data_IF_075648046384
#
_entry.id   IF_075648046384
#
_cell.length_a   1.000
_cell.length_b   1.000
_cell.length_c   1.000
_cell.angle_alpha   90.00
_cell.angle_beta   90.00
_cell.angle_gamma   90.00
#
_symmetry.space_group_name_H-M   'P 1'
#
loop_
_entity.id
_entity.type
_entity.pdbx_description
1 polymer ?
#
# COMPACT_ATOMS: atom_id res chain seq x y z
N UNK A 1 -5.31 -0.83 -4.09
CA UNK A 1 -4.49 -0.98 -2.38
C UNK A 1 -3.30 -2.04 -2.56
N UNK A 2 -3.88 -3.00 -2.72
CA UNK A 2 -2.52 -4.41 -3.12
C UNK A 2 -2.97 -4.97 -4.25
N UNK A 3 -2.34 -5.66 -4.42
CA UNK A 3 -2.15 -7.17 -5.23
C UNK A 3 -1.34 -8.04 -5.24
N UNK A 4 -2.32 -9.55 -4.83
CA UNK A 4 -1.37 -10.63 -5.11
C UNK A 4 -1.58 -11.53 -5.96
N UNK A 5 -0.57 -12.09 -6.70
CA UNK A 5 -0.70 -13.03 -7.54
C UNK A 5 -0.48 -14.57 -7.23
N UNK A 6 -1.04 -15.72 -7.67
CA UNK A 6 0.11 -16.71 -7.89
C UNK A 6 1.17 -16.99 -9.19
N UNK A 7 2.06 -18.33 -9.13
CA UNK A 7 3.18 -18.70 -9.58
C UNK A 7 2.61 -18.29 -11.15
N UNK A 8 1.35 -18.75 -11.43
CA UNK A 8 0.72 -18.50 -12.76
C UNK A 8 1.05 -16.99 -13.51
N UNK A 9 1.32 -15.93 -12.24
CA UNK A 9 0.28 -14.40 -12.33
C UNK A 9 -0.85 -14.19 -12.77
N UNK A 10 -1.54 -14.92 -12.23
CA UNK A 10 -3.34 -14.67 -11.93
C UNK A 10 -3.72 -14.42 -10.87
N UNK A 11 -4.38 -13.34 -10.65
CA UNK A 11 -4.72 -12.32 -9.12
C UNK A 11 -5.45 -13.26 -8.73
N UNK A 12 -4.74 -13.23 -6.99
CA UNK A 12 -5.34 -14.21 -6.15
C UNK A 12 -6.03 -13.26 -5.08
N UNK A 13 -5.62 -12.27 -4.67
CA UNK A 13 -6.23 -11.32 -3.94
C UNK A 13 -5.67 -9.51 -4.49
N UNK A 14 -7.41 -8.87 -4.23
CA UNK A 14 -6.48 -7.58 -4.82
C UNK A 14 -7.83 -6.51 -4.02
N UNK A 15 -7.61 -5.26 -3.34
CA UNK A 15 -8.44 -4.36 -2.68
C UNK A 15 -8.34 -3.35 -3.41
N UNK A 16 -9.67 -2.47 -4.11
CA UNK A 16 -9.56 -1.23 -5.08
C UNK A 16 -10.49 -0.69 -4.18
N UNK A 17 -9.80 0.46 -3.67
CA UNK A 17 -10.73 1.65 -2.79
C UNK A 17 -10.72 2.68 -4.18
N UNK A 18 -11.51 3.38 -4.19
CA UNK A 18 -12.35 3.32 -5.67
C UNK A 18 -11.72 4.15 -6.58
N UNK A 19 -11.19 3.96 -8.35
CA UNK A 19 -11.01 4.62 -9.07
C UNK A 19 -12.47 5.27 -9.63
N UNK A 20 -12.76 6.54 -9.93
CA UNK A 20 -13.95 6.84 -10.57
C UNK A 20 -15.33 6.57 -10.54
N UNK A 21 -15.68 5.46 -9.80
CA UNK A 21 -17.31 5.03 -9.33
C UNK A 21 -17.41 5.08 -7.64
N UNK A 22 -16.41 4.99 -6.83
CA UNK A 22 -16.84 4.86 -5.46
C UNK A 22 -17.33 3.85 -5.04
N UNK A 23 -16.55 2.51 -5.98
CA UNK A 23 -16.94 1.64 -5.13
C UNK A 23 -15.70 0.56 -4.36
N UNK A 24 -15.65 -0.07 -3.65
CA UNK A 24 -14.59 -0.74 -3.18
C UNK A 24 -15.37 -2.41 -3.27
N UNK A 25 -14.22 -2.88 -4.43
CA UNK A 25 -13.79 -3.89 -4.71
C UNK A 25 -12.96 -4.75 -3.48
N UNK A 26 -13.24 -6.50 -3.17
CA UNK A 26 -12.55 -7.60 -2.96
C UNK A 26 -12.59 -8.51 -4.00
N UNK A 27 -11.32 -8.88 -4.35
CA UNK A 27 -11.00 -9.90 -5.06
C UNK A 27 -10.65 -11.00 -4.63
N UNK A 28 -10.46 -12.19 -4.49
CA UNK A 28 -9.85 -13.38 -3.51
C UNK A 28 -10.27 -14.11 -4.21
N UNK A 29 -9.34 -14.98 -4.45
CA UNK A 29 -9.21 -16.58 -4.77
C UNK A 29 -9.45 -16.61 -5.92
N UNK A 30 -8.67 -17.49 -6.98
CA UNK A 30 -8.39 -17.59 -9.00
C UNK A 30 -8.17 -18.86 -9.08
N UNK A 31 -9.18 -20.00 -9.82
CA UNK A 31 -8.59 -21.56 -9.95
C UNK A 31 -8.71 -21.57 -11.33
N UNK A 32 -8.06 -20.58 -11.91
CA UNK A 32 -7.77 -20.14 -13.61
C UNK A 32 -9.18 -20.05 -14.43
N UNK A 33 -10.63 -19.92 -13.86
CA UNK A 33 -11.66 -19.88 -14.27
C UNK A 33 -12.24 -18.63 -14.18
N UNK A 34 -11.85 -17.64 -13.15
CA UNK A 34 -12.24 -16.38 -12.91
C UNK A 34 -11.79 -16.11 -11.37
N UNK A 35 -11.79 -14.84 -10.80
CA UNK A 35 -11.73 -14.70 -9.47
C UNK A 35 -13.36 -14.92 -8.55
N UNK A 36 -13.28 -15.20 -7.40
CA UNK A 36 -14.60 -14.60 -6.55
C UNK A 36 -14.41 -13.00 -6.06
N UNK A 37 -15.46 -12.43 -6.60
CA UNK A 37 -15.79 -10.43 -6.37
C UNK A 37 -16.76 -10.97 -5.01
N UNK A 38 -16.90 -9.67 -3.94
CA UNK A 38 -17.68 -8.93 -3.62
C UNK A 38 -17.29 -7.48 -3.46
N UNK A 39 -18.67 -6.44 -4.21
CA UNK A 39 -18.08 -5.36 -4.59
C UNK A 39 -19.67 -4.25 -3.61
N UNK A 40 -19.31 -3.19 -2.94
CA UNK A 40 -20.16 -2.08 -3.02
C UNK A 40 -19.71 -0.74 -3.06
N UNK A 41 -20.84 0.07 -3.81
CA UNK A 41 -20.67 1.99 -3.36
C UNK A 41 -19.93 2.30 -1.71
N UNK A 42 -19.37 2.88 -1.68
CA UNK A 42 -18.65 3.66 -0.03
C UNK A 42 -19.06 5.34 -0.81
N UNK A 43 -19.47 5.47 -0.06
CA UNK A 43 -19.21 7.48 0.61
C UNK A 43 -17.79 7.69 0.57
N UNK A 44 -17.37 8.85 -0.32
CA UNK A 44 -16.40 9.74 -0.49
C UNK A 44 -15.70 9.67 0.69
N UNK A 45 -16.06 9.50 1.84
CA UNK A 45 -15.53 9.74 3.42
C UNK A 45 -14.53 8.40 4.00
N UNK A 46 -15.74 7.16 3.08
CA UNK A 46 -15.14 6.15 3.68
C UNK A 46 -13.88 5.50 2.99
N UNK A 47 -13.14 6.97 1.97
CA UNK A 47 -12.17 6.29 1.00
C UNK A 47 -11.24 7.37 1.04
N UNK A 48 -11.53 8.67 1.25
CA UNK A 48 -11.11 9.55 1.39
C UNK A 48 -10.95 10.84 2.42
N UNK A 49 -10.05 11.35 2.44
CA UNK A 49 -9.99 12.68 3.67
C UNK A 49 -10.01 12.20 4.71
N UNK A 50 -9.75 11.32 5.92
CA UNK A 50 -9.84 10.77 7.02
C UNK A 50 -8.94 9.27 6.91
N UNK A 51 -8.38 9.28 7.96
CA UNK A 51 -7.64 7.46 8.25
C UNK A 51 -8.88 6.49 8.28
N UNK A 52 -8.82 5.80 7.97
CA UNK A 52 -10.17 4.61 7.60
C UNK A 52 -9.53 3.14 7.99
N UNK A 53 -9.87 2.49 9.01
CA UNK A 53 -9.51 0.68 9.04
C UNK A 53 -10.05 -0.25 8.34
N UNK A 54 -9.66 -0.55 7.38
CA UNK A 54 -10.41 -1.50 6.45
C UNK A 54 -9.82 -3.01 6.71
N UNK A 55 -11.08 -4.12 6.97
CA UNK A 55 -10.13 -5.34 6.81
C UNK A 55 -11.03 -6.06 5.53
N UNK A 56 -10.47 -6.98 4.99
CA UNK A 56 -11.28 -7.62 3.91
C UNK A 56 -10.78 -9.40 4.14
N UNK A 57 -12.08 -10.18 4.42
CA UNK A 57 -11.57 -11.22 4.72
C UNK A 57 -12.14 -11.98 3.68
N UNK A 58 -12.04 -13.34 3.46
CA UNK A 58 -12.39 -14.67 3.29
C UNK A 58 -12.26 -15.99 3.80
N UNK A 59 -13.36 -17.04 4.01
CA UNK A 59 -13.30 -18.28 4.08
C UNK A 59 -13.67 -18.91 3.28
N UNK A 60 -12.95 -20.01 2.19
CA UNK A 60 -13.19 -20.63 1.11
C UNK A 60 -14.12 -21.27 1.40
N UNK A 61 -13.61 -22.51 2.38
CA UNK A 61 -14.43 -23.39 3.16
C UNK A 61 -16.29 -23.52 3.28
N UNK A 62 -16.08 -21.77 3.80
CA UNK A 62 -17.50 -21.68 4.06
C UNK A 62 -18.15 -20.90 2.84
N UNK A 63 -17.15 -20.61 2.19
CA UNK A 63 -18.00 -19.77 1.06
C UNK A 63 -17.83 -18.46 0.89
N UNK A 64 -17.88 -17.90 2.44
CA UNK A 64 -17.83 -16.40 2.91
C UNK A 64 -16.83 -15.67 2.51
N UNK A 65 -17.06 -14.61 1.66
CA UNK A 65 -16.08 -12.70 1.76
C UNK A 65 -16.91 -11.79 2.88
N UNK A 66 -16.17 -11.13 3.19
CA UNK A 66 -16.65 -9.87 4.16
C UNK A 66 -15.47 -8.94 4.58
N UNK A 67 -16.26 -7.52 3.80
CA UNK A 67 -15.24 -6.46 4.12
C UNK A 67 -15.46 -5.65 5.50
N UNK A 68 -15.32 -5.25 6.48
CA UNK A 68 -15.33 -4.12 7.64
C UNK A 68 -14.41 -2.58 7.01
N UNK A 69 -15.84 -2.42 7.62
CA UNK A 69 -14.93 -0.42 7.68
C UNK A 69 -14.97 -0.10 9.11
N UNK A 70 -14.10 0.25 9.57
CA UNK A 70 -13.85 0.95 11.02
C UNK A 70 -14.57 0.02 12.17
N UNK A 71 -14.46 -1.71 11.90
CA UNK A 71 -14.27 -2.73 12.52
C UNK A 71 -16.23 -3.38 12.89
N UNK A 72 -16.77 -2.41 12.11
CA UNK A 72 -17.87 -3.08 11.48
C UNK A 72 -18.45 -3.53 10.17
N UNK A 73 -18.79 -4.44 9.74
CA UNK A 73 -19.46 -5.35 8.75
C UNK A 73 -20.12 -4.44 8.05
N UNK A 74 -19.23 -4.09 6.82
CA UNK A 74 -19.58 -3.10 5.75
C UNK A 74 -20.37 -3.64 4.70
N UNK A 75 -19.83 -4.92 4.27
CA UNK A 75 -20.48 -5.60 3.40
C UNK A 75 -19.93 -7.01 3.00
N UNK A 76 -20.93 -8.00 2.72
CA UNK A 76 -20.55 -9.40 2.37
C UNK A 76 -21.41 -10.33 1.44
N UNK A 77 -20.66 -11.50 1.20
CA UNK A 77 -21.15 -12.19 -0.07
C UNK A 77 -21.05 -13.73 0.37
N UNK A 78 -21.80 -14.94 -0.39
CA UNK A 78 -21.87 -16.29 0.46
C UNK A 78 -21.57 -17.31 -1.17
N UNK A 79 -21.12 -18.07 -1.32
CA UNK A 79 -20.74 -18.84 -2.74
C UNK A 79 -19.42 -18.78 -3.24
N UNK A 80 -18.75 -17.95 -2.22
CA UNK A 80 -17.48 -17.80 -2.54
C UNK A 80 -16.24 -18.74 -2.21
N UNK A 81 -16.36 -19.87 -3.32
CA UNK A 81 -15.47 -20.59 -2.50
C UNK A 81 -14.17 -21.43 -3.36
N UNK A 82 -13.68 -20.40 -3.99
CA UNK A 82 -12.46 -20.51 -4.63
C UNK A 82 -11.29 -20.45 -3.80
N UNK A 83 -10.18 -21.46 -4.39
CA UNK A 83 -9.15 -21.34 -3.25
C UNK A 83 -8.56 -20.26 -3.31
N UNK A 84 -7.71 -19.72 -2.58
CA UNK A 84 -6.40 -18.74 -2.44
C UNK A 84 -4.57 -19.68 -2.61
N UNK A 85 -4.29 -18.98 -3.16
CA UNK A 85 -2.81 -19.19 -3.73
C UNK A 85 -2.02 -18.22 -4.23
N UNK A 86 -1.36 -17.33 -2.86
CA UNK A 86 -0.50 -16.18 -3.25
C UNK A 86 0.63 -16.74 -2.86
N UNK A 87 1.52 -16.35 -4.03
CA UNK A 87 3.45 -16.26 -4.69
C UNK A 87 3.77 -14.91 -4.06
N UNK A 88 3.26 -14.13 -5.12
CA UNK A 88 3.93 -12.53 -5.38
C UNK A 88 2.54 -11.32 -4.43
N UNK A 89 3.54 -10.33 -3.82
CA UNK A 89 2.54 -9.62 -3.57
C UNK A 89 3.08 -7.72 -3.55
N UNK A 90 1.89 -6.93 -3.79
CA UNK A 90 2.59 -5.87 -3.95
C UNK A 90 1.74 -4.94 -3.18
N UNK A 91 2.10 -3.62 -2.13
CA UNK A 91 1.50 -2.28 -1.82
C UNK A 91 1.50 -1.66 -2.51
N UNK A 92 1.00 -1.10 -2.22
CA UNK A 92 0.36 0.54 -3.36
C UNK A 92 0.41 0.65 -4.66
N UNK A 93 0.40 -0.78 -5.07
CA UNK A 93 -0.15 -1.00 -6.49
C UNK A 93 -0.02 -2.06 -7.23
N UNK A 94 -0.28 -2.66 -8.24
CA UNK A 94 -0.04 -3.74 -8.74
C UNK A 94 1.26 -4.61 -8.89
N UNK A 95 1.12 -5.52 -8.77
CA UNK A 95 2.52 -5.95 -8.59
C UNK A 95 3.89 -6.04 -9.91
N UNK A 96 3.14 -5.24 -11.03
CA UNK A 96 3.80 -4.76 -12.10
C UNK A 96 3.71 -2.91 -12.35
N UNK A 97 4.00 -2.53 -11.00
CA UNK A 97 3.77 -1.35 -10.58
C UNK A 97 2.60 -0.43 -11.45
N UNK A 98 1.43 -0.83 -11.87
CA UNK A 98 0.67 -0.41 -12.29
C UNK A 98 -0.68 0.18 -11.57
N UNK A 99 -1.34 0.80 -12.08
CA UNK A 99 -2.90 1.18 -11.10
C UNK A 99 -2.62 1.50 -9.50
N UNK A 100 -1.52 2.98 -9.43
CA UNK A 100 -1.32 3.21 -7.85
C UNK A 100 -2.01 3.79 -7.26
N UNK A 101 -2.09 3.76 -5.64
CA UNK A 101 -3.13 4.19 -4.65
C UNK A 101 -2.11 5.50 -4.13
N UNK A 102 -2.84 6.32 -3.98
CA UNK A 102 -2.84 7.74 -3.87
C UNK A 102 -3.33 7.72 -2.66
N UNK A 103 -2.40 7.08 -1.01
CA UNK A 103 -3.51 7.47 -0.07
C UNK A 103 -1.96 6.91 0.95
N UNK A 104 -1.80 7.15 1.92
CA UNK A 104 -1.23 6.26 3.44
C UNK A 104 -1.89 5.40 3.62
N UNK A 105 -0.78 4.48 3.86
CA UNK A 105 -0.84 3.19 4.67
C UNK A 105 -0.41 3.02 5.88
N UNK A 106 -0.96 2.12 6.65
CA UNK A 106 -0.32 2.17 8.01
C UNK A 106 -0.75 0.73 8.41
N UNK A 107 -0.20 -0.05 9.53
CA UNK A 107 -0.42 -1.04 10.29
C UNK A 107 -1.09 -2.45 9.00
N UNK A 108 -0.28 -2.86 7.98
CA UNK A 108 -0.61 -3.64 6.92
C UNK A 108 -0.61 -5.04 7.29
N UNK A 109 -1.35 -5.93 7.48
CA UNK A 109 -1.58 -6.80 7.98
C UNK A 109 -2.17 -8.22 7.00
N UNK A 110 -1.58 -9.10 6.78
CA UNK A 110 -2.15 -10.33 6.20
C UNK A 110 -2.32 -11.64 7.26
N UNK A 111 -3.37 -12.28 7.19
CA UNK A 111 -3.55 -13.40 8.21
C UNK A 111 -3.80 -14.53 7.42
N UNK A 112 -3.38 -15.76 7.77
CA UNK A 112 -4.03 -16.88 7.14
C UNK A 112 -5.09 -17.53 7.72
N UNK A 113 -6.09 -16.41 8.23
CA UNK A 113 -7.43 -16.79 8.80
C UNK A 113 -8.36 -15.63 8.36
N UNK A 114 -9.54 -15.92 8.15
CA UNK A 114 -10.66 -14.86 8.29
C UNK A 114 -10.64 -14.73 9.71
N UNK A 115 -10.01 -13.31 9.70
CA UNK A 115 -10.33 -13.04 11.36
C UNK A 115 -12.38 -12.61 11.62
N UNK A 116 -12.43 -12.73 12.87
CA UNK A 116 -13.87 -12.56 13.54
C UNK A 116 -14.08 -10.80 13.73
N UNK A 117 -15.25 -10.47 13.63
CA UNK A 117 -15.58 -8.86 13.68
C UNK A 117 -15.12 -8.36 14.89
N UNK A 118 -14.99 -8.80 16.03
CA UNK A 118 -14.86 -8.67 17.67
C UNK A 118 -13.27 -8.39 17.97
N UNK A 119 -12.15 -9.55 17.20
CA UNK A 119 -10.83 -9.52 17.13
C UNK A 119 -10.84 -8.22 16.16
N UNK A 120 -11.00 -7.77 15.26
CA UNK A 120 -10.88 -6.90 14.24
C UNK A 120 -11.21 -5.24 15.61
N UNK A 121 -12.25 -5.23 15.56
CA UNK A 121 -12.35 -4.24 16.90
C UNK A 121 -11.96 -3.88 17.77
N UNK A 122 -11.22 -4.78 18.26
CA UNK A 122 -10.63 -5.17 19.25
C UNK A 122 -9.03 -4.52 18.97
N UNK A 123 -8.62 -4.95 17.51
CA UNK A 123 -7.11 -4.85 17.61
C UNK A 123 -6.70 -3.75 16.35
N UNK A 124 -7.69 -3.20 15.94
CA UNK A 124 -7.88 -2.17 14.87
C UNK A 124 -6.91 -0.90 15.24
N UNK A 125 -6.83 0.05 16.19
CA UNK A 125 -6.43 0.63 17.01
C UNK A 125 -4.89 0.58 17.56
N UNK A 126 -4.74 -0.58 17.89
CA UNK A 126 -3.55 -1.14 18.66
C UNK A 126 -2.26 -2.14 17.58
N UNK A 127 -1.15 -1.35 18.09
CA UNK A 127 -0.28 -2.34 17.70
C UNK A 127 -0.33 -3.73 17.96
N UNK A 128 0.29 -4.29 16.68
CA UNK A 128 0.06 -5.81 16.96
C UNK A 128 1.02 -6.35 17.96
N UNK A 129 0.45 -6.88 18.35
CA UNK A 129 1.90 -8.31 19.58
C UNK A 129 1.27 -9.51 19.52
N UNK A 130 2.29 -10.18 20.06
CA UNK A 130 2.31 -12.17 20.57
C UNK A 130 0.55 -12.13 20.47
N UNK A 131 0.22 -10.93 21.85
CA UNK A 131 -1.25 -11.37 22.66
C UNK A 131 -2.07 -11.02 22.03
N UNK A 132 -2.43 -10.88 20.49
CA UNK A 132 -3.10 -11.14 19.58
C UNK A 132 -3.66 -13.15 19.19
N UNK A 133 -5.33 -12.83 19.72
CA UNK A 133 -5.72 -14.09 19.64
C UNK A 133 -5.46 -15.26 18.99
N UNK A 134 -5.13 -14.45 17.52
CA UNK A 134 -4.88 -15.36 16.04
C UNK A 134 -3.37 -15.11 15.33
N UNK A 135 -2.28 -14.69 16.85
CA UNK A 135 -0.92 -14.04 16.67
C UNK A 135 -0.35 -15.49 15.27
N UNK A 136 -0.64 -17.00 15.48
CA UNK A 136 -0.12 -17.90 14.85
C UNK A 136 -0.90 -18.12 13.20
N UNK A 137 -1.80 -17.54 13.51
CA UNK A 137 -2.27 -17.39 11.90
C UNK A 137 -1.74 -15.99 11.20
N UNK A 138 -0.95 -15.07 11.31
CA UNK A 138 -0.24 -14.31 11.07
C UNK A 138 0.66 -14.48 9.97
N UNK A 139 0.33 -13.88 8.94
CA UNK A 139 1.40 -14.59 7.34
C UNK A 139 2.36 -13.32 7.40
N UNK A 140 1.75 -11.90 7.40
CA UNK A 140 3.14 -10.91 7.27
C UNK A 140 2.15 -9.37 8.12
N UNK A 141 3.63 -9.00 8.78
CA UNK A 141 2.80 -7.60 9.12
C UNK A 141 3.54 -6.22 9.19
N UNK A 142 3.42 -5.39 8.19
CA UNK A 142 4.41 -4.16 7.80
C UNK A 142 3.78 -3.25 8.69
N UNK A 143 4.18 -2.42 9.68
CA UNK A 143 4.29 -1.30 10.76
C UNK A 143 4.09 -0.16 9.36
N UNK A 144 5.29 -0.32 8.89
CA UNK A 144 5.98 0.91 7.94
C UNK A 144 6.40 2.21 8.88
N UNK A 145 7.20 1.70 10.15
CA UNK A 145 7.46 2.96 11.08
C UNK A 145 9.08 3.01 10.50
N UNK A 146 9.68 2.38 9.44
CA UNK A 146 11.04 2.79 9.42
C UNK A 146 11.65 3.78 9.22
N UNK A 147 12.41 4.60 9.92
CA UNK A 147 12.66 5.85 9.74
C UNK A 147 13.57 6.14 8.05
N UNK A 148 14.22 5.19 7.56
CA UNK A 148 14.45 5.27 6.16
C UNK A 148 14.86 4.09 5.29
N UNK A 149 16.00 3.93 4.00
CA UNK A 149 15.87 2.76 3.77
C UNK A 149 14.97 2.08 2.45
N UNK A 150 15.21 1.37 1.75
CA UNK A 150 14.25 0.36 0.72
C UNK A 150 13.65 -1.00 1.36
N UNK A 151 13.24 -1.07 2.61
CA UNK A 151 13.17 -2.44 3.28
C UNK A 151 11.67 -1.74 3.82
N UNK A 152 10.28 -2.11 4.10
CA UNK A 152 9.82 -2.83 4.65
C UNK A 152 10.08 -3.70 5.83
N UNK A 153 10.39 -3.93 6.58
CA UNK A 153 10.10 -5.30 7.63
C UNK A 153 9.19 -5.60 8.17
N UNK A 154 9.08 -7.26 7.76
CA UNK A 154 7.95 -7.88 8.28
C UNK A 154 8.46 -8.18 10.05
N UNK A 155 7.20 -7.52 10.44
CA UNK A 155 7.26 -7.80 11.98
C UNK A 155 6.28 -8.90 12.63
N UNK A 156 6.00 -9.65 11.95
CA UNK A 156 5.69 -11.71 11.94
C UNK A 156 7.36 -11.85 12.32
N UNK A 157 6.66 -13.51 12.76
CA UNK A 157 7.32 -14.14 12.56
C UNK A 157 8.24 -14.83 11.36
N UNK A 158 7.12 -14.40 9.99
CA UNK A 158 7.69 -15.07 9.21
C UNK A 158 8.83 -14.70 8.17
N UNK A 159 9.49 -13.49 8.40
CA UNK A 159 10.62 -13.13 7.64
C UNK A 159 10.65 -12.34 6.03
N UNK A 160 8.71 -12.09 6.07
CA UNK A 160 8.82 -11.53 4.77
C UNK A 160 9.21 -10.14 4.50
N UNK A 161 10.20 -9.85 4.59
CA UNK A 161 10.62 -8.24 4.36
C UNK A 161 10.48 -8.06 2.84
N UNK A 162 9.75 -6.57 2.82
CA UNK A 162 9.58 -6.56 1.65
C UNK A 162 10.22 -5.62 0.78
N UNK A 163 10.60 -5.25 -0.28
CA UNK A 163 11.10 -4.32 -0.57
C UNK A 163 10.54 -2.71 -1.23
N UNK A 164 10.45 -1.67 -0.73
CA UNK A 164 10.10 -0.55 -1.12
C UNK A 164 10.55 -0.06 -2.20
N UNK A 165 9.60 -0.28 -3.09
CA UNK A 165 9.91 0.50 -5.07
C UNK A 165 9.37 1.78 -4.58
N UNK A 166 10.35 2.83 -5.65
CA UNK A 166 9.92 4.24 -5.81
C UNK A 166 9.87 5.35 -4.52
N UNK A 167 10.57 4.63 -3.52
CA UNK A 167 10.68 5.89 -2.58
C UNK A 167 9.56 6.66 -1.78
N UNK A 168 8.25 5.91 -1.29
CA UNK A 168 7.15 6.89 -1.27
C UNK A 168 7.40 7.20 0.22
N UNK A 169 6.75 8.81 0.17
CA UNK A 169 7.10 9.64 1.41
C UNK A 169 6.12 8.84 2.79
N UNK A 170 7.05 8.75 3.84
CA UNK A 170 7.00 8.45 5.13
C UNK A 170 6.73 10.00 6.00
N UNK A 171 5.96 9.91 6.71
CA UNK A 171 5.02 10.69 7.75
C UNK A 171 4.89 10.28 9.05
N UNK A 172 5.72 11.37 9.99
CA UNK A 172 5.00 10.45 11.50
C UNK A 172 4.23 11.63 11.73
N UNK A 173 3.07 11.10 12.57
CA UNK A 173 2.27 11.57 13.18
C UNK A 173 2.94 12.86 14.67
N UNK A 174 2.65 13.87 14.61
CA UNK A 174 2.45 14.62 15.63
C UNK A 174 1.96 13.81 17.16
N UNK A 175 2.44 13.78 18.38
CA UNK A 175 1.14 13.30 19.38
C UNK A 175 0.39 13.75 19.64
N UNK A 176 -0.43 14.93 18.86
CA UNK A 176 -1.53 15.54 19.18
C UNK A 176 -2.14 15.50 18.34
N UNK A 177 -1.70 14.45 17.12
CA UNK A 177 -2.63 14.25 16.42
C UNK A 177 -2.56 12.68 16.32
N UNK A 178 -2.13 11.23 16.97
CA UNK A 178 -1.98 9.89 17.05
C UNK A 178 -3.76 9.95 17.60
N UNK A 179 -3.87 8.76 16.80
CA UNK A 179 -5.64 8.22 16.97
C UNK A 179 -5.20 6.60 17.18
N UNK A 180 -3.96 6.19 17.06
CA UNK A 180 -3.57 4.91 17.24
C UNK A 180 -2.71 4.47 18.14
N UNK A 181 -2.30 3.36 18.28
CA UNK A 181 -0.76 2.91 19.40
C UNK A 181 -0.87 3.56 20.74
N UNK A 182 -1.75 3.76 21.13
CA UNK A 182 -1.99 3.64 22.64
C UNK A 182 -2.11 2.23 23.72
N UNK A 183 -1.33 2.47 24.44
CA UNK A 183 -1.07 0.47 25.53
C UNK A 183 -1.83 1.57 26.67
N UNK A 184 -2.14 1.40 27.93
CA UNK A 184 -1.89 1.21 29.01
C UNK A 184 -0.78 1.10 29.82
N UNK A 185 -0.09 2.23 30.63
CA UNK A 185 0.86 1.99 31.26
C UNK A 185 0.71 1.68 32.53
N UNK A 186 1.45 1.03 33.57
CA UNK A 186 1.75 1.37 35.04
C UNK A 186 2.20 2.55 35.25
N UNK A 187 3.45 3.25 34.63
CA UNK A 187 3.73 4.48 35.15
C UNK A 187 2.61 5.50 34.88
N UNK A 188 3.19 6.52 35.97
CA UNK A 188 2.36 7.41 36.61
C UNK A 188 3.30 8.40 36.20
N UNK A 189 2.68 9.83 35.64
CA UNK A 189 3.26 10.71 35.12
C UNK A 189 3.64 11.82 36.65
N UNK A 190 5.34 11.64 36.69
CA UNK A 190 5.68 12.57 37.93
C UNK A 190 5.37 13.96 37.97
N UNK A 191 3.80 13.93 37.92
CA UNK A 191 4.19 15.71 37.70
C UNK A 191 3.83 16.39 39.03
N UNK A 192 4.78 17.54 39.14
CA UNK A 192 4.74 18.79 40.89
C UNK A 192 4.34 20.10 40.18
N UNK A 193 3.41 20.76 40.43
CA UNK A 193 2.82 21.72 40.16
C UNK A 193 3.52 23.18 41.45
N UNK A 194 4.04 24.10 40.84
CA UNK A 194 4.90 24.79 40.88
C UNK A 194 4.09 26.38 41.05
N UNK A 195 3.93 26.81 42.53
CA UNK A 195 3.66 28.36 41.94
C UNK A 195 4.09 28.62 42.61
N UNK A 196 4.35 30.18 41.69
CA UNK A 196 5.63 31.61 41.69
C UNK A 196 4.67 32.56 41.55
N UNK A 197 4.90 33.55 41.60
CA UNK A 197 4.76 35.15 41.10
C UNK A 197 5.61 35.16 39.64
N UNK A 198 5.15 34.63 38.95
CA UNK A 198 6.15 35.01 37.42
C UNK A 198 5.84 36.32 37.06
N UNK A 199 6.86 37.08 36.68
CA UNK A 199 6.92 38.09 35.83
C UNK A 199 7.47 38.30 34.84
N UNK A 200 7.15 37.34 33.98
CA UNK A 200 7.24 37.48 32.28
C UNK A 200 6.23 36.40 31.52
N UNK A 201 6.14 37.23 30.54
CA UNK A 201 4.39 37.33 29.90
C UNK A 201 4.16 35.38 29.45
N UNK A 202 3.59 35.20 28.42
CA UNK A 202 3.06 33.68 28.27
C UNK A 202 4.73 32.94 27.84
N UNK A 203 4.40 31.58 28.37
CA UNK A 203 6.04 31.36 28.28
C UNK A 203 6.18 30.90 27.03
N UNK A 204 7.31 31.74 26.13
CA UNK A 204 7.63 31.65 25.14
C UNK A 204 8.10 30.37 25.21
N UNK A 205 8.01 29.20 24.13
CA UNK A 205 8.96 28.10 24.03
C UNK A 205 9.85 28.55 23.14
N UNK A 206 10.80 29.16 23.50
CA UNK A 206 11.87 29.62 22.68
C UNK A 206 13.07 28.31 22.24
N UNK A 207 12.60 27.52 22.28
CA UNK A 207 13.00 26.39 21.15
C UNK A 207 12.18 25.63 19.98
N UNK A 208 11.43 26.39 19.21
CA UNK A 208 10.85 26.27 18.10
C UNK A 208 11.73 25.08 17.32
N UNK A 209 11.68 24.28 17.27
CA UNK A 209 12.82 23.16 16.59
C UNK A 209 11.78 23.26 15.32
N UNK A 210 12.50 23.74 14.17
CA UNK A 210 12.38 23.86 12.97
C UNK A 210 12.45 22.10 12.30
N UNK A 211 11.10 21.17 12.35
CA UNK A 211 11.33 19.92 11.88
C UNK A 211 10.46 20.00 10.68
N UNK A 212 11.47 20.29 9.76
CA UNK A 212 11.04 20.37 8.14
C UNK A 212 11.36 19.07 7.88
N UNK A 213 10.31 18.30 7.11
CA UNK A 213 10.41 16.97 6.29
C UNK A 213 10.58 16.82 5.17
N UNK A 214 11.18 16.21 4.33
CA UNK A 214 11.91 16.41 3.28
C UNK A 214 10.46 15.89 2.40
N UNK A 215 10.31 16.73 1.29
CA UNK A 215 9.81 16.41 0.10
C UNK A 215 10.01 14.79 -0.94
N UNK A 216 9.20 14.13 -0.67
CA UNK A 216 9.43 12.72 -1.72
C UNK A 216 9.45 12.97 -3.19
N UNK A 217 11.03 12.23 -3.78
CA UNK A 217 10.78 12.05 -4.96
C UNK A 217 9.95 11.91 -6.07
N UNK A 218 9.67 11.61 -7.13
CA UNK A 218 8.98 11.21 -7.71
C UNK A 218 10.04 10.27 -8.46
N UNK A 219 8.97 8.83 -8.58
CA UNK A 219 10.28 7.66 -9.70
C UNK A 219 9.83 7.46 -10.54
N UNK A 220 10.91 8.10 -11.41
CA UNK A 220 11.05 7.88 -13.22
C UNK A 220 11.29 6.22 -13.52
N UNK A 221 10.49 5.52 -13.96
CA UNK A 221 10.36 4.60 -14.49
C UNK A 221 10.68 3.85 -15.89
N UNK A 222 11.62 3.08 -16.34
CA UNK A 222 11.83 3.04 -17.54
C UNK A 222 11.23 1.36 -17.70
N UNK A 223 10.78 1.16 -18.73
CA UNK A 223 10.31 -0.54 -19.05
C UNK A 223 10.57 0.00 -20.47
N UNK A 224 10.69 -1.80 -20.17
CA UNK A 224 11.36 -2.41 -21.66
C UNK A 224 10.22 -3.97 -22.53
N UNK A 225 10.58 -4.56 -22.54
CA UNK A 225 10.16 -6.20 -23.09
C UNK A 225 11.06 -7.18 -22.99
N UNK A 226 11.07 -8.07 -22.14
CA UNK A 226 12.09 -9.08 -22.01
C UNK A 226 11.90 -10.04 -23.30
N UNK A 227 12.71 -11.17 -23.05
CA UNK A 227 12.69 -12.52 -24.22
C UNK A 227 11.38 -12.99 -24.34
N UNK A 228 10.69 -12.80 -23.18
CA UNK A 228 8.91 -13.39 -23.32
C UNK A 228 8.04 -12.58 -24.00
N UNK A 229 8.10 -11.61 -24.10
CA UNK A 229 7.61 -10.33 -24.60
C UNK A 229 6.67 -9.82 -23.43
N UNK A 230 7.52 -10.08 -22.27
CA UNK A 230 6.43 -9.23 -21.02
C UNK A 230 7.03 -7.94 -20.70
N UNK A 231 6.48 -7.12 -19.91
CA UNK A 231 6.41 -5.98 -19.81
C UNK A 231 7.61 -5.87 -18.60
N UNK A 232 8.58 -5.26 -18.35
CA UNK A 232 9.59 -5.21 -17.57
C UNK A 232 10.34 -3.93 -16.69
N UNK A 233 10.24 -3.57 -15.71
CA UNK A 233 11.34 -2.74 -15.50
C UNK A 233 12.45 -2.60 -15.43
N UNK A 234 13.13 -1.88 -16.49
CA UNK A 234 14.43 -1.82 -16.69
C UNK A 234 15.21 -0.82 -15.51
N UNK A 235 14.98 0.14 -15.10
CA UNK A 235 15.67 1.36 -14.57
C UNK A 235 14.26 1.97 -13.42
N UNK A 236 14.87 2.59 -12.48
CA UNK A 236 14.35 3.61 -11.72
C UNK A 236 15.01 4.37 -11.18
N UNK A 237 14.80 5.48 -11.86
CA UNK A 237 15.67 7.15 -11.63
C UNK A 237 14.54 8.02 -10.27
N UNK A 238 14.87 8.42 -9.30
CA UNK A 238 14.50 9.28 -8.29
C UNK A 238 14.69 10.75 -8.40
N UNK A 239 13.83 11.30 -8.94
CA UNK A 239 14.18 12.86 -9.18
C UNK A 239 12.77 13.76 -8.39
N UNK A 240 13.11 15.12 -8.39
CA UNK A 240 12.05 16.03 -8.40
C UNK A 240 11.75 17.43 -9.22
N UNK A 241 10.49 17.28 -9.14
CA UNK A 241 10.01 18.44 -9.81
C UNK A 241 10.99 19.78 -9.51
N UNK A 242 11.46 20.53 -10.63
CA UNK A 242 12.13 21.64 -10.65
C UNK A 242 11.56 22.88 -10.58
N UNK A 243 10.48 22.92 -9.31
CA UNK A 243 9.38 23.54 -9.21
C UNK A 243 9.62 24.60 -7.64
N UNK A 244 9.53 25.69 -7.59
CA UNK A 244 9.76 26.17 -6.61
C UNK A 244 9.32 25.79 -5.06
N UNK A 245 10.12 25.41 -3.92
CA UNK A 245 9.50 24.87 -2.99
C UNK A 245 9.54 25.60 -2.12
N UNK A 246 8.24 25.32 -0.87
CA UNK A 246 7.48 26.33 -0.65
C UNK A 246 7.94 25.76 1.14
N UNK A 247 8.44 26.44 2.19
CA UNK A 247 9.01 26.31 3.37
C UNK A 247 7.26 26.51 4.18
N UNK A 248 6.54 25.77 4.81
CA UNK A 248 5.00 25.92 5.23
C UNK A 248 5.08 26.03 7.11
N UNK A 249 3.98 26.87 7.38
CA UNK A 249 4.31 26.90 8.57
C UNK A 249 2.97 25.26 9.21
N UNK A 250 2.72 25.74 10.57
CA UNK A 250 1.68 23.83 10.93
C UNK A 250 0.10 24.44 10.79
N UNK A 251 -0.15 25.91 10.04
CA UNK A 251 -1.25 25.99 9.49
C UNK A 251 -1.35 25.79 8.18
N UNK A 252 -0.36 26.03 7.43
CA UNK A 252 -0.39 25.29 5.72
C UNK A 252 -0.01 26.63 5.27
N UNK A 253 0.51 28.02 6.05
CA UNK A 253 0.93 28.94 5.34
C UNK A 253 2.20 29.03 4.73
N UNK A 254 2.45 29.41 3.57
CA UNK A 254 3.79 29.76 2.98
C UNK A 254 4.64 30.63 3.79
N UNK A 255 5.73 30.22 4.78
CA UNK A 255 7.12 31.06 5.39
C UNK A 255 7.62 31.71 4.17
N UNK A 256 8.83 30.46 3.93
CA UNK A 256 9.40 31.07 2.45
C UNK A 256 8.88 30.11 1.12
N UNK A 257 9.92 30.62 0.15
CA UNK A 257 9.85 29.78 -1.19
C UNK A 257 10.96 30.12 -1.59
N UNK A 258 11.75 28.83 -2.49
CA UNK A 258 13.18 28.77 -2.74
C UNK A 258 13.01 28.35 -4.00
N UNK A 259 13.61 28.96 -4.92
CA UNK A 259 13.99 28.46 -6.39
C UNK A 259 14.45 27.22 -6.53
N UNK A 260 13.98 26.33 -7.15
CA UNK A 260 14.58 25.03 -8.03
C UNK A 260 15.18 25.45 -8.91
N UNK A 261 16.58 25.04 -9.47
CA UNK A 261 17.03 25.07 -10.74
C UNK A 261 16.98 23.82 -11.32
N UNK A 262 16.19 23.48 -12.80
CA UNK A 262 16.24 22.55 -13.20
C UNK A 262 17.46 21.49 -13.51
N UNK A 263 18.22 20.27 -13.21
CA UNK A 263 19.51 20.02 -13.38
C UNK A 263 19.50 18.87 -15.20
N UNK A 264 17.76 19.04 -15.44
CA UNK A 264 17.81 17.98 -16.35
C UNK A 264 16.14 17.91 -16.97
N UNK A 265 15.85 17.23 -17.94
CA UNK A 265 14.43 17.20 -18.80
C UNK A 265 14.15 15.78 -19.03
N UNK A 266 12.94 14.82 -18.51
CA UNK A 266 12.66 13.71 -18.64
C UNK A 266 11.59 13.82 -19.88
N UNK A 267 11.51 12.83 -21.07
CA UNK A 267 10.46 13.13 -21.61
C UNK A 267 9.66 11.70 -21.71
N UNK A 268 8.72 11.32 -21.37
CA UNK A 268 8.20 9.66 -21.38
C UNK A 268 7.92 9.85 -22.90
N UNK A 269 8.04 8.40 -23.33
CA UNK A 269 7.60 7.85 -24.47
C UNK A 269 6.93 6.95 -25.14
N UNK A 270 5.77 6.82 -25.88
CA UNK A 270 5.36 5.11 -26.15
C UNK A 270 6.27 4.05 -26.01
N UNK A 271 6.13 3.05 -25.03
CA UNK A 271 6.71 1.62 -25.42
C UNK A 271 5.01 0.72 -26.51
N UNK A 272 5.22 0.41 -27.73
CA UNK A 272 4.32 -0.57 -28.10
C UNK A 272 4.93 -2.27 -28.08
N UNK A 273 3.84 -2.98 -27.28
CA UNK A 273 4.31 -4.44 -27.11
C UNK A 273 2.87 -5.02 -27.21
N UNK A 274 3.03 -6.18 -26.83
CA UNK A 274 2.52 -7.31 -27.42
C UNK A 274 2.43 -8.14 -26.06
N UNK A 275 1.26 -8.64 -25.65
CA UNK A 275 1.47 -10.01 -24.47
C UNK A 275 1.06 -11.09 -24.93
N UNK A 276 1.83 -11.98 -24.65
CA UNK A 276 1.34 -13.52 -24.90
C UNK A 276 0.67 -14.19 -24.08
N UNK A 277 -0.59 -14.43 -24.35
CA UNK A 277 -1.46 -15.05 -23.77
C UNK A 277 -1.99 -16.29 -24.53
N UNK A 278 -2.56 -17.21 -23.71
CA UNK A 278 -2.78 -18.48 -23.94
C UNK A 278 -3.91 -18.46 -25.21
N UNK A 279 -3.76 -18.77 -26.30
CA UNK A 279 -4.49 -18.71 -27.11
C UNK A 279 -5.75 -19.58 -27.25
N UNK A 280 -7.41 -19.20 -27.05
CA UNK A 280 -8.27 -20.27 -26.52
C UNK A 280 -7.97 -21.21 -27.49
N UNK A 281 -7.41 -21.18 -28.71
CA UNK A 281 -7.23 -22.53 -29.63
C UNK A 281 -6.23 -22.07 -30.07
N UNK A 282 -4.74 -23.26 -29.54
CA UNK A 282 -3.16 -22.93 -30.03
C UNK A 282 -3.17 -24.32 -30.85
N UNK A 283 -3.36 -24.00 -32.43
CA UNK A 283 -3.48 -25.22 -33.02
C UNK A 283 -1.70 -25.69 -33.48
N UNK A 284 -0.57 -24.98 -33.39
CA UNK A 284 0.36 -25.52 -33.30
C UNK A 284 1.29 -24.42 -32.06
N UNK A 285 2.02 -25.09 -31.56
CA UNK A 285 3.49 -23.82 -30.83
C UNK A 285 4.60 -24.07 -31.81
N UNK A 286 5.15 -23.91 -32.82
CA UNK A 286 6.26 -23.99 -33.38
C UNK A 286 7.03 -22.75 -33.23
N UNK A 287 8.06 -22.73 -32.27
CA UNK A 287 9.09 -22.60 -32.03
C UNK A 287 10.44 -23.02 -33.01
N UNK A 288 10.19 -21.96 -34.30
CA UNK A 288 11.61 -22.31 -35.20
C UNK A 288 12.72 -21.86 -34.06
N UNK A 289 13.55 -22.81 -35.13
CA UNK A 289 15.32 -22.13 -34.37
C UNK A 289 15.54 -21.20 -35.31
N UNK A 290 15.56 -19.73 -34.51
CA UNK A 290 16.44 -18.90 -35.72
C UNK A 290 15.86 -18.55 -37.04
N UNK A 291 14.76 -18.02 -37.82
CA UNK A 291 14.84 -16.95 -38.82
C UNK A 291 15.43 -16.60 -39.60
N UNK A 292 16.14 -17.61 -40.20
CA UNK A 292 17.21 -17.71 -41.32
C UNK A 292 16.56 -18.02 -42.44
N UNK A 293 16.24 -16.86 -43.21
CA UNK A 293 15.58 -17.14 -44.48
C UNK A 293 13.93 -17.65 -44.79
N UNK A 294 13.21 -17.09 -43.63
CA UNK A 294 11.51 -17.10 -43.65
C UNK A 294 11.50 -15.99 -44.50
N UNK A 295 11.24 -15.65 -45.63
CA UNK A 295 10.15 -14.22 -46.21
C UNK A 295 8.71 -14.50 -46.45
N UNK A 296 8.32 -13.52 -45.85
CA UNK A 296 6.70 -13.79 -45.75
C UNK A 296 5.78 -13.12 -46.98
N UNK A 297 6.45 -13.11 -48.30
CA UNK A 297 6.00 -12.60 -49.97
C UNK A 297 6.61 -11.19 -49.97
N UNK A 298 6.18 -10.81 -51.27
CA UNK A 298 6.84 -9.48 -50.99
C UNK A 298 5.61 -8.20 -51.37
#
# INVERSE_FOLDING_TARGET
>A
IFEGNDLQGRRQANVHLPWGNSRVYWDCGNDGTGYDRIDKEANPEDFAGKWNHWAFTKNAAAGEMKIYLNGQLWHSGSGKTKPIDIHDFAIGAAVLAGNAYYGAIDEFRIWKKALGEQDIQSWMFRRLSPAHPEWDNLAAYYPFDEASGSTAIDASANGYDAFIFSAPPRSSHRGTSLFKGFFSSFERPALTFIAGSYSEGPVEVSSTVMDSTQNAPYAVIQYGVDENNSLVALDTQLAWHATAEQLLDEQGNILETYPVTAEGTITPGTLTYYQKQDARFELLSLVTPYGNGLSLGA
#
